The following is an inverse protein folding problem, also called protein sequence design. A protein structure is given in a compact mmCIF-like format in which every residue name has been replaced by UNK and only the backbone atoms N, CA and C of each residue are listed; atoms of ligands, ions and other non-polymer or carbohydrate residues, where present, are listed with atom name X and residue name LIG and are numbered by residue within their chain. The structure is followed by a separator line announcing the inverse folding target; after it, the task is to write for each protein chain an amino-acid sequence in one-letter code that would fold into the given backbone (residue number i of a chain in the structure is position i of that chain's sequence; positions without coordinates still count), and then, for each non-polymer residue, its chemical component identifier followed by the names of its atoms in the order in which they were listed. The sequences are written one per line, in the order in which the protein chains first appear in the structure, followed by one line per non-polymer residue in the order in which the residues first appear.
data_IF_695582644347
#
_entry.id   IF_695582644347
#
_cell.length_a   1.000
_cell.length_b   1.000
_cell.length_c   1.000
_cell.angle_alpha   90.00
_cell.angle_beta   90.00
_cell.angle_gamma   90.00
#
_symmetry.space_group_name_H-M   'P 1'
#
loop_
_entity.id
_entity.type
_entity.pdbx_description
1 polymer ?
#
# COMPACT_ATOMS: atom_id res chain seq x y z
N UNK A 1 0.71 38.78 17.29
CA UNK A 1 2.09 37.98 17.98
C UNK A 1 2.66 37.26 17.42
N UNK A 2 4.17 37.73 18.04
CA UNK A 2 5.26 36.99 17.08
C UNK A 2 5.45 35.66 17.86
N UNK A 3 5.76 34.65 16.69
CA UNK A 3 6.28 33.12 17.03
C UNK A 3 6.91 32.93 18.54
N UNK A 4 8.16 33.88 18.81
CA UNK A 4 8.89 33.92 20.02
C UNK A 4 8.04 34.21 21.29
N UNK A 5 6.56 35.22 21.44
CA UNK A 5 6.12 35.08 22.26
C UNK A 5 5.02 33.75 22.94
N UNK A 6 4.63 33.21 21.74
CA UNK A 6 3.72 32.07 22.03
C UNK A 6 5.14 30.86 22.74
N UNK A 7 5.81 30.88 22.69
CA UNK A 7 6.94 29.92 23.37
C UNK A 7 7.00 30.24 24.66
N UNK A 8 7.43 31.86 24.57
CA UNK A 8 7.48 32.15 26.19
C UNK A 8 6.24 31.75 26.92
N UNK A 9 5.13 32.24 26.50
CA UNK A 9 3.91 31.77 27.76
C UNK A 9 3.51 30.46 27.98
N UNK A 10 3.89 29.65 27.01
CA UNK A 10 3.85 27.96 27.27
C UNK A 10 4.92 27.44 28.15
N UNK A 11 6.38 28.30 28.25
CA UNK A 11 7.16 28.30 29.47
C UNK A 11 6.99 28.47 31.15
N UNK A 12 6.09 29.09 30.85
CA UNK A 12 5.56 29.66 32.37
C UNK A 12 4.31 29.23 33.14
N UNK A 13 3.90 27.87 32.34
CA UNK A 13 2.66 27.80 32.89
C UNK A 13 3.23 26.13 33.29
N UNK A 14 4.61 25.83 33.02
CA UNK A 14 5.04 24.74 33.77
C UNK A 14 5.86 24.38 34.77
N UNK A 15 5.03 25.35 35.89
CA UNK A 15 6.12 25.22 37.37
C UNK A 15 5.20 25.67 38.17
N UNK A 16 4.53 24.42 38.29
CA UNK A 16 4.03 23.85 40.05
C UNK A 16 2.84 22.46 39.75
N UNK A 17 3.76 21.32 40.44
CA UNK A 17 2.35 20.24 40.58
C UNK A 17 2.45 19.11 39.70
N UNK A 18 2.97 18.30 39.98
CA UNK A 18 2.99 16.94 39.19
C UNK A 18 3.17 16.23 38.12
N UNK A 19 5.01 16.14 38.58
CA UNK A 19 5.52 15.15 37.78
C UNK A 19 5.04 13.78 38.94
N UNK A 20 4.24 13.18 37.94
CA UNK A 20 3.52 11.87 37.81
C UNK A 20 4.39 11.78 37.23
N UNK A 21 5.37 10.61 37.14
CA UNK A 21 5.72 9.81 35.98
C UNK A 21 5.04 9.05 34.68
N UNK A 22 4.07 9.77 34.16
CA UNK A 22 3.25 9.10 33.08
C UNK A 22 4.72 8.20 32.26
N UNK A 23 4.73 7.03 32.95
CA UNK A 23 5.62 5.87 32.07
C UNK A 23 4.96 5.75 30.77
N UNK A 24 4.89 6.46 29.91
CA UNK A 24 4.78 6.43 28.49
C UNK A 24 4.99 4.63 28.31
N UNK A 25 3.25 3.93 28.75
CA UNK A 25 3.12 2.40 28.53
C UNK A 25 3.96 2.94 26.88
N UNK A 26 5.38 2.05 26.44
CA UNK A 26 5.37 2.03 25.43
C UNK A 26 4.51 0.94 24.54
N UNK A 27 3.22 0.85 24.06
CA UNK A 27 2.36 0.12 23.11
C UNK A 27 3.28 -0.94 22.39
N UNK A 28 4.02 -1.66 22.92
CA UNK A 28 4.78 -2.45 22.26
C UNK A 28 5.09 -2.91 20.86
N UNK A 29 3.94 -2.28 20.13
CA UNK A 29 3.55 -3.16 18.86
C UNK A 29 4.95 -2.69 17.81
N UNK A 30 6.19 -3.41 17.84
CA UNK A 30 6.80 -2.84 16.92
C UNK A 30 6.37 -2.74 15.64
N UNK A 31 6.43 -2.01 14.73
CA UNK A 31 5.98 -1.10 13.43
C UNK A 31 6.49 -2.69 12.60
N UNK A 32 5.54 -3.22 11.91
CA UNK A 32 6.19 -4.56 10.77
C UNK A 32 6.57 -3.44 9.50
N UNK A 33 7.45 -3.50 9.56
CA UNK A 33 8.30 -3.21 8.05
C UNK A 33 7.91 -4.03 6.85
N UNK A 34 7.43 -3.53 5.79
CA UNK A 34 7.38 -4.25 4.40
C UNK A 34 8.22 -4.31 3.58
N UNK A 35 8.78 -4.79 2.71
CA UNK A 35 9.41 -4.71 1.60
C UNK A 35 8.88 -4.63 0.14
N UNK A 36 9.12 -3.45 -0.58
CA UNK A 36 8.38 -3.51 -1.71
C UNK A 36 9.09 -4.47 -3.06
N UNK A 37 8.65 -5.55 -3.69
CA UNK A 37 9.55 -7.00 -4.06
C UNK A 37 9.94 -6.11 -5.52
N UNK A 38 9.96 -4.79 -6.01
CA UNK A 38 10.38 -4.82 -7.48
C UNK A 38 11.51 -4.93 -7.78
N UNK A 39 12.53 -4.39 -6.26
CA UNK A 39 14.17 -4.47 -6.68
C UNK A 39 14.67 -6.12 -7.01
N UNK A 40 13.64 -7.16 -6.17
CA UNK A 40 13.97 -7.98 -6.27
C UNK A 40 13.27 -9.61 -6.94
N UNK A 41 12.32 -8.60 -8.30
CA UNK A 41 11.74 -9.50 -9.36
C UNK A 41 12.33 -10.42 -9.82
N UNK A 42 13.58 -10.43 -9.65
CA UNK A 42 14.66 -11.57 -10.06
C UNK A 42 14.43 -13.21 -9.71
N UNK A 43 14.14 -12.63 -8.35
CA UNK A 43 13.62 -13.92 -7.35
C UNK A 43 12.88 -14.59 -7.49
N UNK A 44 12.61 -16.02 -7.74
CA UNK A 44 11.37 -16.36 -7.41
C UNK A 44 10.87 -16.50 -6.12
N UNK A 45 9.41 -16.52 -5.78
CA UNK A 45 8.70 -16.41 -4.40
C UNK A 45 9.35 -16.87 -3.18
N UNK A 46 9.51 -18.27 -3.28
CA UNK A 46 10.18 -18.81 -1.99
C UNK A 46 11.71 -18.28 -1.64
N UNK A 47 12.83 -18.04 -2.61
CA UNK A 47 13.76 -17.29 -2.41
C UNK A 47 13.37 -15.47 -1.94
N UNK A 48 12.60 -15.25 -2.61
CA UNK A 48 12.19 -13.50 -2.41
C UNK A 48 11.33 -13.47 -0.54
N UNK A 49 11.29 -14.66 -0.64
CA UNK A 49 10.58 -14.66 1.46
C UNK A 49 11.58 -15.15 2.04
N UNK A 50 12.06 -15.41 1.46
CA UNK A 50 13.66 -16.44 2.66
C UNK A 50 14.39 -15.05 2.64
N UNK A 51 15.06 -14.20 1.60
CA UNK A 51 15.74 -13.04 1.95
C UNK A 51 14.90 -12.21 2.50
N UNK A 52 14.06 -11.72 2.31
CA UNK A 52 13.00 -10.77 3.49
C UNK A 52 12.88 -11.25 4.71
N UNK A 53 13.07 -12.25 4.54
CA UNK A 53 12.95 -12.70 6.28
C UNK A 53 14.20 -12.79 6.79
N UNK A 54 15.40 -13.29 6.27
CA UNK A 54 16.99 -12.76 6.91
C UNK A 54 17.01 -11.30 7.25
N UNK A 55 16.18 -10.70 6.08
CA UNK A 55 16.29 -8.62 6.62
C UNK A 55 15.47 -8.64 8.03
N UNK A 56 15.30 -9.55 8.18
CA UNK A 56 14.37 -9.46 9.82
C UNK A 56 12.75 -8.42 9.43
N UNK A 57 12.57 -8.30 7.93
CA UNK A 57 11.36 -7.94 7.85
C UNK A 57 10.14 -8.41 8.42
N UNK A 58 8.87 -8.01 8.38
CA UNK A 58 7.70 -8.22 9.04
C UNK A 58 6.79 -9.08 7.37
N UNK A 59 6.93 -8.48 6.84
CA UNK A 59 6.03 -8.48 5.41
C UNK A 59 6.93 -8.39 4.00
N UNK A 60 6.03 -8.53 2.96
CA UNK A 60 6.13 -8.11 1.40
C UNK A 60 4.99 -7.39 0.71
N UNK A 61 5.30 -6.06 0.13
CA UNK A 61 4.33 -5.53 -0.63
C UNK A 61 4.42 -6.58 -2.11
N UNK A 62 3.96 -6.93 -2.98
CA UNK A 62 3.81 -7.94 -3.79
C UNK A 62 3.72 -7.10 -5.16
N UNK A 63 4.58 -6.74 -6.03
CA UNK A 63 4.25 -6.05 -7.27
C UNK A 63 3.29 -7.07 -8.23
N UNK A 64 1.69 -6.91 -8.40
CA UNK A 64 0.78 -7.53 -9.11
C UNK A 64 0.45 -6.87 -10.23
N UNK A 65 1.72 -6.90 -11.29
CA UNK A 65 1.35 -5.69 -12.45
C UNK A 65 1.82 -6.34 -13.72
N UNK A 66 1.85 -6.09 -14.73
CA UNK A 66 2.78 -5.94 -16.37
C UNK A 66 3.64 -6.74 -15.66
N UNK A 67 5.02 -7.19 -15.69
CA UNK A 67 6.59 -7.21 -15.62
C UNK A 67 6.78 -7.16 -13.87
N UNK A 68 5.88 -7.56 -13.35
CA UNK A 68 5.76 -8.19 -11.98
C UNK A 68 5.97 -9.08 -11.46
N UNK A 69 6.67 -9.43 -10.19
CA UNK A 69 6.60 -10.92 -9.85
C UNK A 69 5.58 -11.88 -9.81
N UNK A 70 4.22 -11.10 -10.04
CA UNK A 70 2.64 -11.66 -10.50
C UNK A 70 2.51 -10.58 -11.62
N UNK A 71 2.25 -11.56 -12.99
CA UNK A 71 1.55 -11.21 -14.25
C UNK A 71 0.18 -11.10 -13.57
N UNK A 72 -0.73 -10.23 -14.02
CA UNK A 72 -2.57 -10.37 -13.93
C UNK A 72 -3.20 -11.22 -14.68
N UNK A 73 -2.69 -12.02 -15.61
CA UNK A 73 -2.99 -13.14 -16.48
C UNK A 73 -3.15 -14.38 -15.81
N UNK A 74 -1.98 -14.66 -14.94
CA UNK A 74 -1.34 -15.31 -13.72
C UNK A 74 -1.77 -15.51 -12.62
N UNK A 75 -2.44 -14.45 -12.02
CA UNK A 75 -2.63 -13.94 -10.88
C UNK A 75 -3.40 -15.18 -10.01
N UNK A 76 -4.48 -15.69 -10.59
CA UNK A 76 -4.98 -16.51 -9.87
C UNK A 76 -4.29 -18.03 -9.38
N UNK A 77 -3.46 -17.98 -10.11
CA UNK A 77 -2.03 -19.43 -9.85
C UNK A 77 -0.89 -18.95 -9.12
N UNK A 78 -0.46 -17.81 -9.47
CA UNK A 78 0.86 -17.50 -9.00
C UNK A 78 1.06 -16.68 -7.64
N UNK A 79 0.06 -15.75 -7.46
CA UNK A 79 -0.37 -14.81 -6.38
C UNK A 79 -0.74 -15.62 -5.19
N UNK A 80 -1.70 -17.11 -5.37
CA UNK A 80 -1.96 -18.29 -3.97
C UNK A 80 -0.21 -18.71 -3.50
N UNK A 81 0.11 -18.80 -4.55
CA UNK A 81 2.11 -19.27 -4.64
C UNK A 81 2.70 -18.61 -3.78
N UNK A 82 2.76 -17.36 -4.34
CA UNK A 82 3.84 -15.98 -3.71
C UNK A 82 3.07 -15.98 -2.19
N UNK A 83 1.90 -15.48 -1.70
CA UNK A 83 1.46 -15.63 -0.63
C UNK A 83 1.97 -17.15 0.37
N UNK A 84 1.79 -18.34 -0.15
CA UNK A 84 2.25 -19.04 0.33
C UNK A 84 3.67 -19.12 1.23
N UNK A 85 4.09 -18.84 -0.22
CA UNK A 85 6.07 -19.04 0.18
C UNK A 85 6.34 -17.59 0.99
N UNK A 86 5.68 -16.85 1.35
CA UNK A 86 5.86 -15.78 2.34
C UNK A 86 5.19 -16.04 3.59
N UNK A 87 3.99 -16.75 3.92
CA UNK A 87 3.78 -17.64 5.27
C UNK A 87 4.33 -18.31 5.38
N UNK A 88 5.14 -19.40 4.96
CA UNK A 88 6.17 -20.12 5.01
C UNK A 88 7.41 -19.63 6.30
N UNK A 89 7.51 -18.27 6.21
CA UNK A 89 8.47 -17.81 6.27
C UNK A 89 8.12 -16.59 7.43
N UNK A 90 6.85 -16.95 7.68
CA UNK A 90 6.59 -16.05 8.99
C UNK A 90 6.08 -14.83 8.39
N UNK A 91 6.43 -14.21 7.08
CA UNK A 91 6.13 -13.09 6.71
C UNK A 91 4.68 -12.95 5.95
N UNK A 92 4.07 -11.41 5.98
CA UNK A 92 2.61 -11.03 5.52
C UNK A 92 3.11 -10.47 4.28
N UNK A 93 1.44 -10.59 3.52
CA UNK A 93 1.68 -10.17 2.35
C UNK A 93 0.15 -8.84 2.36
N UNK A 94 -0.04 -7.94 3.23
CA UNK A 94 -0.99 -7.49 3.67
C UNK A 94 -1.27 -5.92 2.43
N UNK A 95 -0.56 -5.86 2.05
CA UNK A 95 -0.46 -4.83 0.89
C UNK A 95 0.16 -5.63 -0.54
N UNK A 96 -0.33 -4.97 -1.93
CA UNK A 96 0.46 -5.31 -2.88
C UNK A 96 0.32 -3.81 -3.84
N UNK A 97 1.27 -4.27 -5.18
CA UNK A 97 1.26 -2.92 -5.89
C UNK A 97 1.01 -3.30 -7.08
N UNK A 98 -0.28 -2.71 -7.95
CA UNK A 98 -0.83 -2.64 -9.10
C UNK A 98 -0.50 -2.00 -10.43
N UNK A 99 -0.89 -1.82 -11.16
CA UNK A 99 -0.99 -0.81 -12.45
C UNK A 99 -2.45 -0.73 -12.28
N UNK A 100 -3.30 -0.91 -11.93
CA UNK A 100 -5.16 -1.21 -12.10
C UNK A 100 -5.58 0.56 -11.80
N UNK A 101 -6.08 0.93 -12.83
CA UNK A 101 -6.60 2.51 -12.62
C UNK A 101 -7.98 2.59 -13.05
N UNK A 102 -8.64 1.35 -13.40
CA UNK A 102 -9.68 1.21 -13.71
C UNK A 102 -10.54 0.13 -13.97
N UNK A 103 -12.08 -0.25 -12.91
CA UNK A 103 -12.59 -1.34 -12.99
C UNK A 103 -13.06 -2.10 -14.18
N UNK A 104 -12.65 -1.39 -15.47
CA UNK A 104 -12.83 -1.88 -16.99
C UNK A 104 -11.30 -2.12 -17.56
N UNK A 105 -10.14 -2.39 -16.98
CA UNK A 105 -9.29 -2.91 -17.28
C UNK A 105 -8.99 -4.23 -17.20
N UNK A 106 -8.59 -4.73 -18.36
CA UNK A 106 -8.10 -6.48 -18.24
C UNK A 106 -7.68 -7.37 -17.32
N UNK A 107 -8.46 -8.07 -16.22
CA UNK A 107 -8.20 -8.62 -15.18
C UNK A 107 -8.28 -8.26 -14.18
N UNK A 108 -8.94 -6.32 -14.09
CA UNK A 108 -8.61 -5.59 -12.95
C UNK A 108 -9.43 -6.41 -11.71
N UNK A 109 -10.89 -6.97 -11.87
CA UNK A 109 -11.70 -7.85 -10.99
C UNK A 109 -11.08 -9.20 -10.71
N UNK A 110 -10.58 -10.05 -11.42
CA UNK A 110 -9.78 -10.94 -11.18
C UNK A 110 -8.20 -10.92 -10.17
N UNK A 111 -7.72 -9.50 -10.73
CA UNK A 111 -6.41 -9.62 -9.55
C UNK A 111 -7.66 -9.15 -8.12
N UNK A 112 -8.01 -8.36 -8.20
CA UNK A 112 -8.67 -7.40 -6.97
C UNK A 112 -9.58 -8.85 -5.93
N UNK A 113 -10.30 -9.75 -6.58
CA UNK A 113 -10.71 -10.88 -6.12
C UNK A 113 -9.74 -11.66 -5.64
N UNK A 114 -8.64 -12.43 -6.36
CA UNK A 114 -7.39 -12.90 -5.83
C UNK A 114 -7.12 -12.31 -5.04
N UNK A 115 -6.94 -11.27 -4.64
CA UNK A 115 -6.18 -10.44 -3.80
C UNK A 115 -6.66 -10.89 -2.02
N UNK A 116 -8.05 -10.33 -2.46
CA UNK A 116 -8.73 -10.03 -0.96
C UNK A 116 -8.95 -12.14 -0.49
N UNK A 117 -8.98 -13.14 -1.88
CA UNK A 117 -9.01 -14.39 -1.20
C UNK A 117 -8.05 -15.12 -0.95
N UNK A 118 -6.42 -13.81 -0.82
CA UNK A 118 -5.31 -14.72 -0.30
C UNK A 118 -5.00 -14.09 1.03
N UNK A 119 -6.18 -13.01 1.52
CA UNK A 119 -6.15 -12.09 2.60
C UNK A 119 -5.38 -10.62 2.90
N UNK A 120 -5.01 -10.11 0.93
CA UNK A 120 -4.92 -9.01 0.88
C UNK A 120 -5.82 -7.96 0.78
N UNK A 121 -5.28 -6.60 1.97
CA UNK A 121 -6.44 -6.17 2.49
C UNK A 121 -6.45 -4.51 1.28
N UNK A 122 -5.36 -4.73 0.83
CA UNK A 122 -5.17 -2.96 0.57
C UNK A 122 -4.15 -3.20 -1.25
N UNK A 123 -4.57 -2.21 -1.57
CA UNK A 123 -3.97 -2.38 -2.80
C UNK A 123 -2.44 -0.88 -3.04
N UNK A 124 -2.17 -0.35 -3.92
CA UNK A 124 -1.77 0.45 -4.50
C UNK A 124 -1.81 0.79 -5.92
N UNK A 125 -3.02 1.72 -6.61
CA UNK A 125 -3.49 1.97 -7.83
C UNK A 125 -2.43 2.09 -8.59
N UNK A 126 -2.51 1.92 -9.72
CA UNK A 126 -1.51 2.94 -11.01
C UNK A 126 -1.53 4.24 -10.68
N UNK A 127 -1.09 4.71 -11.91
CA UNK A 127 -0.90 6.56 -11.73
C UNK A 127 -1.79 6.81 -12.73
N UNK A 128 -2.88 7.92 -12.27
CA UNK A 128 -3.83 8.40 -13.26
C UNK A 128 -2.82 9.77 -13.68
N UNK A 129 -3.08 9.79 -15.18
CA UNK A 129 -2.84 10.91 -15.54
C UNK A 129 -3.58 12.10 -16.31
N UNK A 130 -2.95 13.11 -16.56
CA UNK A 130 -4.11 14.49 -16.99
C UNK A 130 -3.53 14.00 -18.79
N UNK A 131 -4.38 14.53 -19.59
CA UNK A 131 -4.86 13.99 -20.98
C UNK A 131 -4.85 15.43 -21.34
N UNK A 132 -4.00 15.78 -22.54
CA UNK A 132 -3.70 17.37 -22.98
C UNK A 132 -5.02 17.65 -23.76
N UNK A 133 -6.08 16.84 -24.50
CA UNK A 133 -7.00 17.02 -25.04
C UNK A 133 -7.75 17.73 -24.03
N UNK A 134 -8.17 16.87 -23.08
CA UNK A 134 -9.47 17.47 -22.00
C UNK A 134 -8.84 18.49 -20.90
N UNK A 135 -7.43 18.32 -21.53
CA UNK A 135 -6.94 19.67 -20.17
C UNK A 135 -7.38 19.17 -18.87
N UNK A 136 -7.12 19.97 -18.02
CA UNK A 136 -6.44 19.71 -16.15
C UNK A 136 -8.12 18.96 -15.42
N UNK A 137 -8.93 20.05 -15.70
CA UNK A 137 -10.35 19.83 -15.62
C UNK A 137 -10.91 18.90 -16.11
N UNK A 138 -10.87 18.29 -17.21
CA UNK A 138 -11.73 17.59 -18.15
C UNK A 138 -11.03 16.20 -18.12
N UNK A 139 -9.69 16.15 -16.97
CA UNK A 139 -8.88 14.97 -16.95
C UNK A 139 -9.30 14.59 -15.35
N UNK A 140 -9.61 15.67 -14.39
CA UNK A 140 -10.44 15.58 -13.35
C UNK A 140 -11.65 15.13 -13.22
N UNK A 141 -12.39 15.16 -14.36
CA UNK A 141 -13.70 14.62 -14.25
C UNK A 141 -13.93 13.04 -15.13
N UNK A 142 -12.89 12.84 -15.72
CA UNK A 142 -12.31 11.50 -16.29
C UNK A 142 -12.02 10.57 -15.45
N UNK A 143 -11.03 10.89 -14.51
CA UNK A 143 -10.41 10.15 -13.30
C UNK A 143 -11.40 10.14 -12.21
N UNK A 144 -12.00 11.05 -11.71
CA UNK A 144 -13.35 10.99 -11.00
C UNK A 144 -14.17 9.75 -11.07
N UNK A 145 -14.77 9.70 -12.37
CA UNK A 145 -15.49 8.55 -12.80
C UNK A 145 -15.20 7.30 -12.72
N UNK A 146 -13.45 7.17 -13.59
CA UNK A 146 -13.06 5.76 -13.04
C UNK A 146 -13.06 5.66 -11.67
N UNK A 147 -12.07 6.23 -10.78
CA UNK A 147 -12.04 6.06 -9.45
C UNK A 147 -13.86 5.77 -8.39
N UNK A 148 -14.67 6.17 -9.26
CA UNK A 148 -16.02 5.84 -8.96
C UNK A 148 -16.61 4.52 -8.96
N UNK A 149 -16.31 4.18 -10.60
CA UNK A 149 -16.37 2.90 -10.95
C UNK A 149 -15.44 1.98 -9.65
N UNK A 150 -13.90 2.26 -10.08
CA UNK A 150 -12.60 1.29 -8.88
C UNK A 150 -13.92 0.99 -7.45
N UNK A 151 -13.94 1.97 -7.07
CA UNK A 151 -14.58 1.80 -5.64
C UNK A 151 -15.58 1.23 -5.56
N UNK A 152 -16.64 0.63 -6.29
CA UNK A 152 -17.73 -0.24 -6.79
C UNK A 152 -17.05 -1.47 -6.68
N UNK A 153 -16.11 -1.78 -7.23
CA UNK A 153 -15.70 -3.20 -7.88
C UNK A 153 -14.49 -3.62 -6.39
N UNK A 154 -13.98 -2.05 -5.99
CA UNK A 154 -13.31 -2.30 -4.50
C UNK A 154 -14.65 -3.24 -3.38
N UNK A 155 -15.39 -2.16 -3.30
CA UNK A 155 -16.15 -2.38 -2.42
C UNK A 155 -16.73 -4.01 -2.78
N UNK A 156 -16.95 -4.92 -3.83
CA UNK A 156 -17.64 -6.21 -4.40
C UNK A 156 -16.91 -7.19 -3.99
N UNK A 157 -15.17 -6.63 -3.87
CA UNK A 157 -14.07 -7.65 -3.80
C UNK A 157 -14.06 -7.78 -2.74
N UNK A 158 -14.19 -6.51 -1.37
CA UNK A 158 -13.92 -6.49 -0.02
C UNK A 158 -12.71 -5.83 0.16
N UNK A 159 -11.66 -5.00 -0.95
CA UNK A 159 -10.34 -4.96 -0.76
C UNK A 159 -10.32 -3.55 -0.61
N UNK A 160 -9.48 -2.56 -0.44
CA UNK A 160 -9.12 -1.29 -0.15
C UNK A 160 -8.20 -0.58 -1.24
N UNK A 161 -8.48 0.29 -2.15
CA UNK A 161 -7.29 0.99 -2.94
C UNK A 161 -6.69 2.07 -2.83
N UNK A 162 -5.27 2.13 -2.78
CA UNK A 162 -4.78 3.08 -2.30
C UNK A 162 -4.31 4.18 -3.42
N UNK A 163 -4.17 5.28 -3.40
CA UNK A 163 -3.46 6.48 -4.42
C UNK A 163 -2.09 6.78 -3.68
N UNK A 164 -1.02 6.71 -4.56
CA UNK A 164 -0.26 7.58 -3.93
C UNK A 164 0.38 8.50 -4.76
N UNK A 165 0.65 9.64 -4.49
CA UNK A 165 1.09 10.25 -5.30
C UNK A 165 2.53 10.46 -5.61
N UNK A 166 2.74 10.50 -6.83
CA UNK A 166 4.29 10.18 -7.29
C UNK A 166 4.63 11.39 -8.10
N UNK A 167 5.74 12.23 -8.32
CA UNK A 167 6.22 12.79 -9.23
C UNK A 167 6.87 12.55 -10.52
N UNK A 168 6.33 12.60 -11.59
CA UNK A 168 6.65 12.25 -12.66
C UNK A 168 7.39 13.33 -13.49
N UNK A 169 8.75 13.12 -13.58
CA UNK A 169 9.49 14.06 -14.71
C UNK A 169 8.42 14.01 -16.02
#
# INVERSE_FOLDING_TARGET
MKRRDFLKTAALAAGAGWIGSAAAQEVGVKPRLHFFSKPLQWLGYDALAETVAQAGLGGIDLSVRPKGHVEPEKVEQDLPRAVEAARKQGLKVEMMVTAITSAEEPFAERVLKTAAQCGVKVYRMGYLRYDDALGVEGSIDKNRKQMAALETLNKKCGIVGCYQNHFVW
#
